data_IF_669963283756
#
_entry.id   IF_669963283756
#
_cell.length_a   1.000
_cell.length_b   1.000
_cell.length_c   1.000
_cell.angle_alpha   90.00
_cell.angle_beta   90.00
_cell.angle_gamma   90.00
#
_symmetry.space_group_name_H-M   'P 1'
#
loop_
_entity.id
_entity.type
_entity.pdbx_description
1 polymer ?
#
# COMPACT_ATOMS: atom_id res chain seq x y z
N UNK A 1 -0.87 -16.74 -7.14
CA UNK A 1 0.41 -17.26 -8.20
C UNK A 1 -0.05 -19.24 -8.51
N UNK A 2 -0.79 -19.99 -7.97
CA UNK A 2 -0.95 -21.06 -8.05
C UNK A 2 -1.97 -21.17 -8.97
N UNK A 3 -2.61 -20.39 -9.49
CA UNK A 3 -3.66 -20.38 -10.53
C UNK A 3 -3.21 -20.47 -12.01
N UNK A 4 -3.78 -21.54 -12.57
CA UNK A 4 -3.19 -22.25 -13.72
C UNK A 4 -2.83 -21.74 -15.32
N UNK A 5 -2.96 -20.36 -14.97
CA UNK A 5 -2.68 -18.95 -16.23
C UNK A 5 -1.27 -19.12 -17.12
N UNK A 6 -0.92 -19.13 -18.05
CA UNK A 6 -0.14 -19.28 -18.52
C UNK A 6 1.08 -18.53 -18.60
N UNK A 7 0.96 -17.02 -18.72
CA UNK A 7 1.67 -16.09 -18.00
C UNK A 7 0.75 -15.17 -17.09
N UNK A 8 1.47 -14.16 -16.34
CA UNK A 8 1.17 -13.50 -14.87
C UNK A 8 1.75 -12.74 -14.56
N UNK A 9 1.54 -11.31 -13.66
CA UNK A 9 1.69 -10.47 -13.47
C UNK A 9 1.00 -9.89 -12.51
N UNK A 10 2.12 -8.84 -11.35
CA UNK A 10 1.69 -8.23 -10.20
C UNK A 10 2.17 -7.00 -10.59
N UNK A 11 1.53 -5.88 -10.51
CA UNK A 11 1.99 -4.66 -10.12
C UNK A 11 1.78 -3.99 -8.89
N UNK A 12 2.72 -4.07 -7.76
CA UNK A 12 2.21 -3.35 -6.63
C UNK A 12 2.57 -1.83 -6.31
N UNK A 13 1.20 -1.22 -6.24
CA UNK A 13 1.80 0.31 -5.90
C UNK A 13 2.16 0.54 -4.35
N UNK A 14 3.23 1.21 -4.20
CA UNK A 14 3.48 1.73 -2.69
C UNK A 14 2.34 2.35 -1.94
N UNK A 15 1.65 1.98 -0.96
CA UNK A 15 0.94 3.15 -0.21
C UNK A 15 -0.25 3.05 -0.98
N UNK A 16 -1.22 2.22 -1.77
CA UNK A 16 -2.02 2.59 -2.61
C UNK A 16 -3.16 1.61 -1.56
N UNK A 17 -4.50 3.09 -1.26
CA UNK A 17 -5.76 2.80 -0.60
C UNK A 17 -6.76 2.62 -1.45
N UNK A 18 -7.69 1.75 -0.68
CA UNK A 18 -9.25 1.32 -0.96
C UNK A 18 -9.88 2.82 -1.45
N UNK A 19 -9.46 3.74 -1.06
CA UNK A 19 -9.54 5.39 -1.92
C UNK A 19 -9.64 5.22 -3.68
N UNK A 20 -8.26 4.26 -3.69
CA UNK A 20 -7.71 4.72 -4.96
C UNK A 20 -8.75 3.88 -5.94
N UNK A 21 -9.19 2.53 -5.14
CA UNK A 21 -10.22 2.07 -6.55
C UNK A 21 -11.25 2.63 -7.47
N UNK A 22 -11.99 3.31 -7.30
CA UNK A 22 -12.74 4.04 -8.19
C UNK A 22 -11.67 4.17 -9.71
N UNK A 23 -10.77 5.10 -9.05
CA UNK A 23 -10.07 5.56 -10.65
C UNK A 23 -9.36 4.43 -11.40
N UNK A 24 -8.88 3.00 -10.88
CA UNK A 24 -8.37 2.22 -11.47
C UNK A 24 -9.02 1.31 -12.48
N UNK A 25 -10.61 1.50 -11.59
CA UNK A 25 -12.25 0.45 -12.39
C UNK A 25 -12.40 1.53 -13.85
N UNK A 26 -12.42 2.94 -13.40
CA UNK A 26 -12.74 3.51 -14.39
C UNK A 26 -11.89 3.58 -15.73
N UNK A 27 -10.40 3.64 -15.09
CA UNK A 27 -9.13 3.64 -16.32
C UNK A 27 -9.19 1.96 -17.14
N UNK A 28 -9.46 1.06 -16.29
CA UNK A 28 -9.47 -0.44 -16.90
C UNK A 28 -10.29 -0.01 -18.00
N UNK A 29 -11.35 0.24 -17.36
CA UNK A 29 -13.28 0.18 -18.34
C UNK A 29 -12.67 1.42 -19.66
N UNK A 30 -12.27 2.51 -19.68
CA UNK A 30 -11.61 3.29 -20.47
C UNK A 30 -10.96 2.60 -21.77
N UNK A 31 -10.11 1.79 -21.25
CA UNK A 31 -9.31 1.22 -22.12
C UNK A 31 -9.25 -0.42 -22.71
N UNK A 32 -10.62 -0.36 -22.43
CA UNK A 32 -11.13 -1.75 -22.39
C UNK A 32 -10.54 -3.39 -21.75
N UNK A 33 -10.05 -3.19 -20.92
CA UNK A 33 -9.13 -4.27 -20.05
C UNK A 33 -10.53 -4.84 -19.54
N UNK A 34 -10.40 -6.25 -19.79
CA UNK A 34 -11.14 -7.32 -18.88
C UNK A 34 -11.00 -7.13 -17.81
N UNK A 35 -12.04 -6.89 -16.89
CA UNK A 35 -12.41 -7.04 -15.01
C UNK A 35 -12.67 -8.84 -14.80
N UNK A 36 -11.55 -9.02 -14.18
CA UNK A 36 -11.51 -10.64 -13.25
C UNK A 36 -12.48 -10.66 -11.93
N UNK A 37 -11.83 -10.34 -11.47
CA UNK A 37 -11.95 -9.54 -10.04
C UNK A 37 -11.54 -8.03 -9.31
N UNK A 38 -12.34 -7.86 -8.55
CA UNK A 38 -12.25 -6.58 -8.22
C UNK A 38 -12.80 -6.93 -6.37
N UNK A 39 -11.70 -7.04 -5.36
CA UNK A 39 -11.72 -7.32 -4.17
C UNK A 39 -10.82 -6.20 -3.16
N UNK A 40 -10.88 -6.35 -2.09
CA UNK A 40 -10.07 -5.69 -1.23
C UNK A 40 -9.28 -6.92 -0.16
N UNK A 41 -7.88 -6.88 -0.24
CA UNK A 41 -7.46 -7.50 0.61
C UNK A 41 -6.53 -6.88 1.85
N UNK A 42 -6.19 -7.53 3.13
CA UNK A 42 -5.78 -6.94 4.17
C UNK A 42 -4.26 -7.08 3.94
N UNK A 43 -3.66 -5.82 4.64
CA UNK A 43 -1.84 -5.98 4.17
C UNK A 43 -1.27 -6.42 5.06
N UNK A 44 -0.28 -6.88 5.32
CA UNK A 44 0.30 -7.48 6.25
C UNK A 44 0.61 -6.49 7.74
N UNK A 45 0.37 -6.72 9.03
CA UNK A 45 0.58 -6.41 10.21
C UNK A 45 1.50 -6.26 10.65
N UNK A 46 2.14 -5.18 11.53
CA UNK A 46 2.10 -3.55 10.73
C UNK A 46 2.25 -3.34 9.21
N UNK A 47 1.10 -2.58 9.32
CA UNK A 47 0.94 -2.45 7.56
C UNK A 47 2.37 -1.09 7.24
N UNK A 48 3.56 -1.87 7.40
CA UNK A 48 4.30 -1.38 6.31
C UNK A 48 5.35 -2.17 5.22
N UNK A 49 5.81 -2.39 4.39
CA UNK A 49 6.53 -2.27 2.89
C UNK A 49 7.36 -3.40 3.31
N UNK A 50 8.58 -3.12 3.97
CA UNK A 50 8.73 -4.28 5.10
C UNK A 50 8.25 -5.80 5.39
N UNK A 51 7.66 -5.43 6.38
CA UNK A 51 6.14 -6.74 6.52
C UNK A 51 5.62 -7.75 5.35
N UNK A 52 5.87 -6.34 4.12
CA UNK A 52 4.41 -7.17 2.85
C UNK A 52 6.12 -7.83 2.20
N UNK A 53 7.08 -7.26 2.01
CA UNK A 53 8.00 -7.87 1.58
C UNK A 53 8.33 -9.19 2.08
N UNK A 54 8.38 -9.49 3.48
CA UNK A 54 9.05 -10.66 3.87
C UNK A 54 7.77 -11.64 3.83
N UNK A 55 6.85 -11.18 3.72
CA UNK A 55 5.57 -12.05 3.88
C UNK A 55 5.40 -12.86 1.97
N UNK A 56 5.96 -12.40 1.34
CA UNK A 56 6.56 -12.86 -0.55
C UNK A 56 7.52 -13.44 0.04
N UNK A 57 8.48 -13.44 0.35
CA UNK A 57 9.63 -14.15 0.58
C UNK A 57 10.83 -13.22 0.19
N UNK A 58 10.60 -11.67 0.22
CA UNK A 58 11.78 -10.77 0.08
C UNK A 58 12.65 -10.43 0.83
N UNK A 59 13.48 -10.04 0.88
CA UNK A 59 13.90 -9.49 2.53
C UNK A 59 13.70 -8.09 2.75
N UNK A 60 13.83 -6.85 1.37
CA UNK A 60 12.99 -5.79 1.26
C UNK A 60 12.49 -6.16 -0.31
N UNK A 61 11.71 -4.35 0.02
CA UNK A 61 11.19 -4.38 -1.64
C UNK A 61 12.38 -4.00 -3.04
N UNK A 62 13.24 -3.12 -2.31
CA UNK A 62 14.84 -3.15 -3.28
C UNK A 62 15.32 -4.14 -3.75
N UNK A 63 14.96 -5.28 -3.09
CA UNK A 63 16.15 -6.71 -3.63
C UNK A 63 15.59 -7.16 -4.87
N UNK A 64 14.26 -6.33 -5.25
CA UNK A 64 13.28 -6.73 -7.04
C UNK A 64 14.14 -5.84 -7.77
N UNK A 65 14.60 -4.89 -7.47
CA UNK A 65 15.18 -4.00 -8.51
C UNK A 65 16.62 -5.04 -9.51
N UNK A 66 16.43 -4.65 -10.66
CA UNK A 66 16.99 -5.44 -11.79
C UNK A 66 17.14 -6.91 -11.70
N UNK A 67 15.63 -7.61 -11.54
CA UNK A 67 15.29 -9.00 -11.67
C UNK A 67 16.61 -9.60 -10.29
N UNK A 68 16.56 -8.57 -9.16
CA UNK A 68 17.19 -9.60 -8.11
C UNK A 68 16.64 -9.92 -6.98
N UNK A 69 15.23 -10.11 -7.43
CA UNK A 69 13.86 -11.31 -6.55
C UNK A 69 14.70 -12.60 -6.31
N UNK A 70 15.67 -13.00 -6.44
CA UNK A 70 16.21 -14.23 -6.24
C UNK A 70 14.93 -15.63 -6.19
N UNK A 71 15.51 -16.91 -5.99
CA UNK A 71 14.65 -17.84 -5.91
C UNK A 71 14.00 -18.41 -4.64
N UNK A 72 13.76 -17.39 -3.50
CA UNK A 72 13.12 -17.53 -2.05
C UNK A 72 11.97 -17.05 -2.39
N UNK A 73 11.41 -16.42 -2.91
CA UNK A 73 9.92 -15.45 -3.07
C UNK A 73 8.86 -16.59 -3.62
N UNK A 74 7.56 -16.38 -3.31
CA UNK A 74 6.48 -17.24 -3.08
C UNK A 74 5.98 -16.77 -5.12
N UNK A 75 6.68 -15.47 -5.71
CA UNK A 75 5.92 -15.77 -7.09
C UNK A 75 6.41 -16.29 -7.89
N UNK A 76 7.22 -17.19 -7.65
CA UNK A 76 7.94 -17.62 -8.83
C UNK A 76 8.06 -18.75 -9.68
N UNK A 77 8.33 -18.56 -11.15
CA UNK A 77 9.36 -17.70 -12.23
C UNK A 77 8.70 -16.57 -12.37
N UNK A 78 9.32 -15.31 -11.79
CA UNK A 78 9.07 -14.26 -12.34
C UNK A 78 10.19 -13.28 -12.49
N UNK A 79 10.17 -12.26 -13.66
CA UNK A 79 11.16 -11.17 -13.48
C UNK A 79 10.89 -10.31 -12.78
N UNK A 80 11.49 -9.64 -11.63
CA UNK A 80 11.44 -8.56 -11.17
C UNK A 80 11.39 -7.06 -10.95
N UNK A 81 11.33 -5.81 -10.67
CA UNK A 81 11.71 -5.04 -10.76
C UNK A 81 11.28 -3.97 -9.75
N UNK A 82 12.21 -2.92 -8.89
CA UNK A 82 11.39 -1.67 -8.10
C UNK A 82 11.87 -0.66 -8.45
N UNK A 83 11.27 0.46 -8.49
CA UNK A 83 11.65 2.16 -9.30
C UNK A 83 10.68 2.96 -8.58
N UNK A 84 11.31 3.94 -8.71
CA UNK A 84 10.53 5.09 -8.48
C UNK A 84 10.95 6.14 -9.73
N UNK A 85 9.98 6.14 -10.75
CA UNK A 85 10.60 6.59 -11.89
C UNK A 85 8.87 6.87 -13.11
N UNK A 86 9.22 7.63 -13.79
CA UNK A 86 7.80 7.65 -14.51
C UNK A 86 7.62 6.71 -15.17
N UNK A 87 6.09 6.72 -15.03
CA UNK A 87 5.56 5.40 -15.89
C UNK A 87 5.64 5.04 -17.36
N UNK A 88 6.14 6.21 -18.22
CA UNK A 88 6.67 5.77 -19.68
C UNK A 88 8.08 5.23 -19.49
N UNK A 89 9.09 5.68 -18.67
CA UNK A 89 10.36 4.66 -18.05
C UNK A 89 9.91 3.03 -18.08
N UNK A 90 8.85 3.18 -17.23
CA UNK A 90 8.81 1.90 -16.62
C UNK A 90 8.41 0.82 -17.19
N UNK A 91 7.62 1.49 -18.50
CA UNK A 91 7.23 0.72 -19.74
C UNK A 91 8.28 0.01 -20.54
N UNK A 92 9.27 1.18 -20.71
CA UNK A 92 10.39 0.82 -21.36
C UNK A 92 11.41 -0.60 -20.21
N UNK A 93 10.91 -0.88 -19.37
CA UNK A 93 11.52 -1.93 -18.43
C UNK A 93 10.95 -3.42 -18.85
N UNK A 94 9.54 -3.49 -19.42
CA UNK A 94 8.74 -4.70 -19.41
C UNK A 94 9.66 -5.50 -20.56
N UNK A 95 10.05 -6.60 -20.17
CA UNK A 95 10.87 -6.98 -21.55
C UNK A 95 9.18 -8.37 -22.08
N UNK A 96 9.77 -9.45 -22.42
CA UNK A 96 9.06 -10.70 -22.87
C UNK A 96 8.88 -11.75 -22.16
N UNK A 97 9.57 -11.59 -20.43
CA UNK A 97 8.89 -12.82 -19.72
C UNK A 97 7.68 -13.03 -19.06
N UNK A 98 7.69 -14.47 -19.09
CA UNK A 98 5.93 -14.61 -19.00
C UNK A 98 5.30 -13.99 -17.81
N UNK A 99 6.30 -14.00 -17.08
CA UNK A 99 5.61 -13.72 -15.30
C UNK A 99 6.79 -12.43 -14.78
N UNK A 100 5.69 -11.74 -13.90
CA UNK A 100 6.24 -10.16 -14.15
C UNK A 100 5.94 -9.72 -12.26
N UNK A 101 7.11 -9.47 -11.22
CA UNK A 101 6.53 -8.64 -10.16
C UNK A 101 7.29 -7.66 -10.57
N UNK A 102 6.07 -6.68 -10.79
CA UNK A 102 6.89 -4.79 -10.26
C UNK A 102 6.36 -4.17 -9.70
N UNK A 103 7.42 -3.70 -9.00
CA UNK A 103 6.69 -2.76 -7.56
C UNK A 103 7.30 -1.58 -7.89
N UNK A 104 6.01 -0.39 -7.62
CA UNK A 104 6.41 0.94 -7.68
C UNK A 104 6.24 1.77 -6.53
N UNK A 105 7.26 2.44 -6.39
CA UNK A 105 7.31 3.34 -4.86
C UNK A 105 5.96 4.52 -4.84
N UNK A 106 5.46 4.40 -5.67
CA UNK A 106 3.80 5.55 -5.64
C UNK A 106 2.88 4.52 -4.98
N UNK A 107 2.05 5.40 -4.35
CA UNK A 107 1.93 6.81 -4.56
C UNK A 107 3.05 7.42 -2.88
N UNK A 108 3.82 6.28 -1.94
CA UNK A 108 3.73 6.58 -0.93
C UNK A 108 5.68 7.13 -0.69
N UNK A 109 6.18 7.20 -2.12
CA UNK A 109 6.99 7.82 -2.27
C UNK A 109 6.79 9.56 -2.33
N UNK A 110 5.51 9.75 -2.61
CA UNK A 110 5.00 11.50 -2.93
C UNK A 110 4.15 11.62 -1.59
N UNK A 111 3.90 10.70 -0.75
CA UNK A 111 3.60 10.60 0.85
C UNK A 111 4.26 11.68 1.44
N UNK A 112 5.60 11.47 1.68
CA UNK A 112 6.67 11.81 2.63
C UNK A 112 6.88 12.73 1.95
N UNK A 113 7.14 13.83 0.74
CA UNK A 113 6.95 14.84 -0.06
C UNK A 113 5.97 16.14 0.44
N UNK A 114 4.84 15.72 1.19
CA UNK A 114 3.83 16.72 1.25
C UNK A 114 3.58 16.91 2.82
N UNK A 115 4.40 16.03 3.26
CA UNK A 115 4.32 16.29 4.62
C UNK A 115 3.80 17.58 5.62
N UNK A 116 3.58 18.06 4.90
CA UNK A 116 3.08 19.63 5.75
C UNK A 116 2.44 19.46 6.48
N UNK A 117 1.84 20.34 7.38
CA UNK A 117 0.63 20.63 8.24
C UNK A 117 -0.98 21.40 7.08
N UNK A 118 -1.68 20.25 6.93
CA UNK A 118 -2.65 20.44 6.59
C UNK A 118 -3.48 20.25 4.94
N UNK A 119 -2.41 20.00 4.14
CA UNK A 119 -2.65 19.50 2.83
C UNK A 119 -2.45 18.30 2.03
N UNK A 120 -1.74 17.54 2.86
CA UNK A 120 -1.51 16.25 1.78
C UNK A 120 -2.47 15.55 1.45
N UNK A 121 -4.08 15.53 1.71
CA UNK A 121 -4.54 14.20 0.98
C UNK A 121 -5.09 14.94 -0.11
N UNK A 122 -5.38 16.40 0.05
CA UNK A 122 -5.73 16.81 -1.50
C UNK A 122 -4.61 17.10 -2.45
N UNK A 123 -3.41 17.29 -2.02
CA UNK A 123 -2.18 17.09 -2.70
C UNK A 123 -2.33 15.67 -3.94
N UNK A 124 -2.34 14.75 -2.63
CA UNK A 124 -2.41 13.48 -3.03
C UNK A 124 -3.26 13.06 -3.90
N UNK A 125 -4.65 13.26 -3.38
CA UNK A 125 -5.53 13.16 -4.39
C UNK A 125 -5.72 13.78 -5.49
N UNK A 126 -5.34 14.67 -5.78
CA UNK A 126 -5.13 15.28 -7.17
C UNK A 126 -3.78 14.78 -8.18
N UNK A 127 -3.04 14.61 -7.36
CA UNK A 127 -1.76 13.28 -7.76
C UNK A 127 -2.30 12.50 -8.63
N UNK A 128 -2.93 11.44 -7.77
CA UNK A 128 -3.68 9.71 -7.52
C UNK A 128 -4.66 9.91 -8.68
N UNK A 129 -5.57 11.20 -9.09
CA UNK A 129 -6.55 11.34 -9.90
C UNK A 129 -5.55 11.42 -11.94
N UNK A 130 -4.75 12.37 -11.21
CA UNK A 130 -3.72 12.43 -12.35
C UNK A 130 -3.22 11.27 -13.05
N UNK A 131 -2.32 10.50 -12.14
CA UNK A 131 -1.28 9.53 -12.37
C UNK A 131 -2.13 8.12 -12.99
N UNK A 132 -3.63 7.99 -12.31
CA UNK A 132 -4.42 7.06 -12.29
C UNK A 132 -5.38 6.98 -13.72
N UNK A 133 -5.11 8.14 -14.08
CA UNK A 133 -6.28 8.76 -14.99
C UNK A 133 -5.04 8.80 -16.85
N UNK A 134 -3.48 8.96 -16.17
CA UNK A 134 -3.17 9.57 -17.16
C UNK A 134 -3.10 8.40 -18.60
N UNK A 135 -2.68 8.73 -19.56
CA UNK A 135 -1.82 7.66 -20.77
C UNK A 135 -0.81 6.64 -20.57
N UNK A 136 -0.20 7.49 -19.76
CA UNK A 136 1.40 6.98 -19.59
C UNK A 136 1.03 5.67 -18.65
N UNK A 137 0.41 5.69 -17.62
CA UNK A 137 0.41 4.60 -16.25
C UNK A 137 -0.55 3.45 -17.08
N UNK A 138 -1.32 4.18 -18.07
CA UNK A 138 -2.34 3.18 -18.54
C UNK A 138 -1.22 2.16 -20.04
N UNK A 139 -0.09 3.14 -20.77
CA UNK A 139 0.32 2.92 -21.51
C UNK A 139 1.15 1.20 -20.90
N UNK A 140 2.04 1.79 -19.40
CA UNK A 140 2.73 0.79 -18.61
C UNK A 140 2.04 -0.52 -18.33
N UNK A 141 0.54 -0.51 -17.51
CA UNK A 141 -0.06 -1.43 -17.44
C UNK A 141 -0.76 -1.91 -18.60
N UNK A 142 -1.18 -1.79 -19.90
CA UNK A 142 -1.50 -2.35 -21.07
C UNK A 142 -0.22 -3.16 -21.66
N UNK A 143 1.09 -2.97 -21.59
CA UNK A 143 2.55 -3.49 -21.96
C UNK A 143 2.66 -4.75 -21.13
N UNK A 144 2.25 -4.67 -19.23
CA UNK A 144 2.58 -5.15 -18.09
C UNK A 144 1.34 -6.82 -18.60
N UNK A 145 0.40 -5.94 -19.01
CA UNK A 145 -0.87 -7.30 -19.13
C UNK A 145 -0.99 -7.88 -20.55
N UNK A 146 -0.43 -7.05 -21.62
CA UNK A 146 -0.26 -7.80 -22.53
C UNK A 146 0.23 -9.48 -22.75
N UNK A 147 -1.00 -10.37 -22.78
CA UNK A 147 -0.63 -11.85 -22.65
C UNK A 147 -0.45 -12.58 -21.36
N UNK A 148 -0.19 -11.30 -20.54
CA UNK A 148 -0.67 -11.69 -18.76
C UNK A 148 -1.81 -11.54 -17.91
N UNK A 149 -2.44 -12.44 -17.48
CA UNK A 149 -3.12 -11.87 -16.33
C UNK A 149 -2.46 -11.08 -14.96
N UNK A 150 -2.57 -9.89 -15.32
CA UNK A 150 -2.41 -9.04 -14.43
C UNK A 150 -3.29 -8.43 -12.63
N UNK A 151 -2.66 -8.73 -11.73
CA UNK A 151 -3.15 -8.22 -10.88
C UNK A 151 -2.75 -6.68 -10.18
N UNK A 152 -3.44 -5.47 -10.26
CA UNK A 152 -2.83 -4.28 -9.60
C UNK A 152 -3.21 -4.39 -8.04
N UNK A 153 -2.57 -4.19 -7.02
CA UNK A 153 -2.37 -3.96 -5.59
C UNK A 153 -1.39 -3.63 -4.58
N UNK A 154 -1.37 -3.17 -3.56
CA UNK A 154 -0.41 -2.41 -2.43
C UNK A 154 -0.36 -3.30 -1.46
N UNK A 155 1.10 -2.85 -0.92
CA UNK A 155 1.36 -3.27 0.22
C UNK A 155 0.71 -3.29 1.33
N UNK A 156 0.33 -1.43 1.36
CA UNK A 156 -0.72 -1.24 2.44
C UNK A 156 -1.55 -0.24 2.29
N UNK A 157 -2.23 0.23 2.89
CA UNK A 157 -2.64 1.40 2.55
C UNK A 157 -2.54 2.91 3.72
N UNK A 158 -3.15 3.81 3.52
CA UNK A 158 -3.09 4.81 4.57
C UNK A 158 -4.57 5.77 5.23
N UNK A 159 -4.33 6.18 5.97
CA UNK A 159 -5.32 7.11 7.00
C UNK A 159 -4.62 8.62 6.64
N UNK A 160 -6.15 9.33 5.75
CA UNK A 160 -5.82 10.52 5.93
C UNK A 160 -5.96 11.20 7.12
N UNK A 161 -5.44 11.09 8.35
CA UNK A 161 -5.40 11.87 9.84
C UNK A 161 -5.66 12.80 10.19
N UNK A 162 -5.50 13.88 9.28
CA UNK A 162 -5.78 15.39 9.31
C UNK A 162 -7.31 15.51 9.28
N UNK A 163 -8.16 14.47 8.58
CA UNK A 163 -9.42 14.39 8.97
C UNK A 163 -10.28 13.45 10.20
N UNK A 164 -9.30 12.64 10.84
CA UNK A 164 -9.58 12.39 12.29
C UNK A 164 -9.95 13.04 12.88
N UNK A 165 -10.98 12.86 14.03
CA UNK A 165 -11.19 13.81 15.01
C UNK A 165 -9.61 13.95 16.17
N UNK A 166 -9.85 14.79 17.01
CA UNK A 166 -8.88 14.80 17.99
C UNK A 166 -9.07 13.75 19.04
N UNK A 167 -8.21 13.32 19.72
CA UNK A 167 -8.47 12.00 20.61
C UNK A 167 -7.84 12.90 22.39
N UNK A 168 -9.38 13.23 22.83
CA UNK A 168 -9.02 14.52 24.06
C UNK A 168 -9.24 13.28 24.99
N UNK A 169 -8.34 14.23 26.10
CA UNK A 169 -8.49 13.90 27.85
C UNK A 169 -7.46 12.19 28.39
N UNK A 170 -8.06 11.47 28.76
CA UNK A 170 -7.57 9.95 28.88
C UNK A 170 -7.21 9.74 27.60
N UNK A 171 -7.81 9.40 26.70
CA UNK A 171 -7.47 8.76 25.06
C UNK A 171 -6.53 9.18 24.43
N UNK A 172 -6.47 10.78 24.21
CA UNK A 172 -5.25 11.14 23.76
C UNK A 172 -3.82 11.61 24.63
N UNK A 173 -3.80 10.98 25.79
CA UNK A 173 -3.04 10.99 26.66
C UNK A 173 -2.03 9.34 26.72
N UNK A 174 -3.43 9.04 26.25
CA UNK A 174 -2.86 7.46 26.69
C UNK A 174 -2.15 7.02 25.15
N UNK A 175 -2.58 7.22 23.62
CA UNK A 175 -2.01 7.26 22.67
C UNK A 175 -0.99 7.76 22.20
N UNK A 176 -1.06 8.92 23.12
CA UNK A 176 0.74 9.82 23.31
C UNK A 176 1.53 8.90 23.14
N UNK A 177 1.45 8.74 24.76
CA UNK A 177 1.88 7.86 25.57
C UNK A 177 2.93 7.07 24.92
N UNK A 178 1.32 5.63 23.98
CA UNK A 178 1.86 4.68 23.63
C UNK A 178 2.77 4.81 22.22
N UNK A 179 2.46 5.43 21.27
CA UNK A 179 2.38 5.33 20.15
C UNK A 179 3.31 6.74 19.72
N UNK A 180 3.80 7.56 20.43
CA UNK A 180 4.33 8.89 20.49
C UNK A 180 3.71 9.69 18.85
N UNK A 181 3.87 9.75 17.59
CA UNK A 181 3.76 10.17 16.67
C UNK A 181 2.91 8.90 15.53
N UNK A 182 3.43 7.73 15.65
CA UNK A 182 3.05 6.79 15.09
C UNK A 182 1.88 6.37 14.91
N UNK A 183 1.37 4.91 14.57
CA UNK A 183 0.11 4.36 14.94
C UNK A 183 0.71 2.98 15.21
N UNK A 184 1.46 2.29 15.33
CA UNK A 184 2.35 1.28 15.99
C UNK A 184 3.07 1.14 16.55
N UNK A 185 3.72 0.36 17.40
CA UNK A 185 4.73 -0.21 17.96
C UNK A 185 5.05 -1.68 18.58
N UNK A 186 6.29 -2.04 18.45
CA UNK A 186 6.84 -3.50 18.55
C UNK A 186 6.57 -3.77 19.59
N UNK A 187 6.40 -4.65 20.53
CA UNK A 187 6.29 -5.41 21.42
C UNK A 187 5.05 -5.07 21.94
N UNK A 188 4.81 -5.81 23.36
CA UNK A 188 3.33 -5.92 23.71
C UNK A 188 3.24 -4.65 24.98
N UNK A 189 2.43 -4.53 24.94
CA UNK A 189 1.72 -3.51 26.33
C UNK A 189 0.39 -3.50 26.60
N UNK A 190 0.23 -2.15 27.47
CA UNK A 190 -1.12 -1.80 27.96
C UNK A 190 -1.87 -1.16 26.71
N UNK A 191 -3.16 -2.11 26.33
CA UNK A 191 -4.25 -1.85 25.29
C UNK A 191 -5.10 -0.48 26.07
N UNK A 192 -5.00 0.20 27.21
CA UNK A 192 -5.94 0.77 27.79
C UNK A 192 -7.40 0.12 28.27
N UNK A 193 -7.84 0.77 28.99
CA UNK A 193 -9.63 0.15 29.83
C UNK A 193 -10.44 1.12 29.10
N UNK A 194 -10.37 1.59 27.67
CA UNK A 194 -10.91 1.96 27.01
C UNK A 194 -12.08 1.24 26.04
N UNK A 195 -13.50 1.62 25.86
CA UNK A 195 -14.84 0.82 25.30
C UNK A 195 -15.02 1.77 24.45
N UNK A 196 -15.17 1.91 23.42
CA UNK A 196 -14.57 0.82 22.20
C UNK A 196 -13.18 1.13 22.64
N UNK A 197 -12.26 -0.21 22.29
CA UNK A 197 -10.78 -0.14 22.35
C UNK A 197 -10.68 0.95 21.33
N UNK A 198 -8.83 1.74 21.72
CA UNK A 198 -8.28 2.75 20.85
C UNK A 198 -6.98 2.27 20.75
N UNK A 199 -6.40 1.18 21.11
CA UNK A 199 -5.39 0.20 20.82
C UNK A 199 -5.93 -1.60 20.80
N UNK A 200 -4.54 -1.64 20.27
CA UNK A 200 -5.04 -3.66 20.21
C UNK A 200 -3.19 -3.94 20.38
N UNK A 201 -3.16 -5.02 20.75
CA UNK A 201 -2.08 -6.01 20.53
C UNK A 201 -2.67 -6.77 19.28
N UNK A 202 -1.88 -7.00 18.54
CA UNK A 202 -1.73 -8.19 17.17
C UNK A 202 -0.07 -9.07 17.33
N UNK A 203 -0.70 -10.33 17.50
CA UNK A 203 0.37 -11.34 17.32
C UNK A 203 0.07 -11.63 16.07
N UNK A 204 1.22 -11.28 14.83
CA UNK A 204 1.54 -11.80 13.38
C UNK A 204 3.08 -12.45 13.09
N UNK A 205 3.43 -13.49 12.30
CA UNK A 205 4.12 -13.72 11.77
C UNK A 205 5.99 -12.87 11.68
N UNK A 206 5.21 -11.52 12.27
CA UNK A 206 6.41 -10.36 12.05
C UNK A 206 6.49 -9.76 13.86
N UNK A 207 5.88 -10.78 14.31
CA UNK A 207 5.98 -10.26 15.92
C UNK A 207 4.84 -9.55 16.84
N UNK A 208 5.31 -9.65 17.95
CA UNK A 208 3.33 -8.76 18.62
C UNK A 208 3.90 -7.19 18.56
N UNK A 209 3.11 -6.68 18.10
CA UNK A 209 2.91 -5.38 18.14
C UNK A 209 1.66 -5.06 18.69
N UNK A 210 1.88 -3.39 19.29
CA UNK A 210 0.13 -2.59 19.91
C UNK A 210 0.10 -1.52 18.60
N UNK A 211 -1.28 -1.51 17.95
CA UNK A 211 -1.67 -1.04 16.84
C UNK A 211 -2.76 0.03 17.27
N UNK A 212 -2.94 1.31 16.94
CA UNK A 212 -4.15 2.01 17.07
C UNK A 212 -5.12 1.67 16.53
N UNK A 213 -6.44 1.69 17.40
CA UNK A 213 -7.92 1.30 16.17
C UNK A 213 -8.22 2.57 16.14
N UNK A 214 -8.81 2.76 14.99
CA UNK A 214 -10.13 3.49 14.65
C UNK A 214 -9.06 4.79 14.15
N UNK A 215 -10.09 5.90 13.95
CA UNK A 215 -9.72 6.95 13.38
C UNK A 215 -9.42 8.08 14.61
N UNK A 216 -8.72 7.99 15.36
CA UNK A 216 -7.98 8.95 16.12
C UNK A 216 -6.53 9.71 15.65
N UNK A 217 -6.51 10.87 16.37
CA UNK A 217 -5.26 11.70 15.81
C UNK A 217 -4.87 12.28 17.49
N UNK A 218 -3.88 12.59 17.69
CA UNK A 218 -3.66 12.89 19.03
C UNK A 218 -2.28 14.27 18.90
N UNK A 219 -2.23 15.19 19.86
CA UNK A 219 -1.02 16.16 19.90
C UNK A 219 -0.15 15.71 20.18
N UNK A 220 0.85 15.87 19.00
CA UNK A 220 2.43 15.72 19.18
C UNK A 220 3.24 16.72 19.71
N UNK A 221 4.37 16.68 19.75
CA UNK A 221 4.93 17.95 20.31
C UNK A 221 5.74 18.63 18.69
N UNK A 222 5.29 17.91 17.53
CA UNK A 222 6.47 18.04 16.47
C UNK A 222 4.86 18.32 14.93
N UNK A 223 3.52 18.25 15.69
CA UNK A 223 2.16 18.08 14.84
C UNK A 223 2.10 16.73 14.76
N UNK A 224 0.54 16.07 14.59
CA UNK A 224 0.48 15.16 14.10
C UNK A 224 0.20 14.90 12.80
N UNK A 225 1.18 13.95 12.18
CA UNK A 225 1.12 13.80 10.58
C UNK A 225 -0.45 14.03 9.82
N UNK A 226 -0.37 14.39 8.48
CA UNK A 226 -2.06 14.33 8.09
C UNK A 226 -2.30 13.23 7.18
N UNK A 227 -0.86 12.15 6.83
CA UNK A 227 -1.21 11.37 6.43
C UNK A 227 -0.71 10.15 7.53
N UNK A 228 -1.23 8.94 7.44
CA UNK A 228 -0.03 8.44 8.22
C UNK A 228 -0.81 6.54 7.82
N UNK A 229 -0.02 5.46 8.11
CA UNK A 229 -0.29 3.65 8.02
C UNK A 229 0.26 3.23 9.27
N UNK A 230 -0.13 2.15 9.49
CA UNK A 230 0.61 1.12 10.66
C UNK A 230 -0.34 1.12 11.46
N UNK A 231 -2.05 1.52 11.40
CA UNK A 231 -3.13 1.66 12.08
C UNK A 231 -3.94 0.74 12.22
N UNK A 232 -5.10 0.52 12.58
CA UNK A 232 -6.16 -0.81 12.43
C UNK A 232 -7.48 0.15 12.05
N UNK A 233 -7.32 0.90 10.42
CA UNK A 233 -8.69 1.79 10.28
C UNK A 233 -8.24 0.83 9.00
N UNK A 234 -9.60 0.91 8.21
CA UNK A 234 -10.01 0.18 6.88
C UNK A 234 -9.45 0.68 6.77
N UNK A 235 -8.65 1.82 6.20
CA UNK A 235 -8.43 2.97 4.85
C UNK A 235 -6.75 2.00 5.17
N UNK A 236 -6.19 1.77 6.13
CA UNK A 236 -5.11 1.58 6.45
C UNK A 236 -4.57 0.23 6.01
N UNK A 237 -5.57 -0.36 6.55
CA UNK A 237 -5.23 -2.42 6.60
C UNK A 237 -5.78 -2.89 4.97
N UNK A 238 -7.26 -2.35 4.55
CA UNK A 238 -7.31 -2.65 3.43
C UNK A 238 -6.83 -1.97 2.04
N UNK A 239 -6.04 -2.87 1.33
CA UNK A 239 -5.83 -2.39 -0.18
C UNK A 239 -6.64 -3.16 -0.98
N UNK A 240 -6.45 -2.04 -2.07
CA UNK A 240 -7.51 -2.96 -4.04
C UNK A 240 -6.16 -4.52 -4.18
N UNK A 241 -7.74 -4.94 -4.76
CA UNK A 241 -7.10 -5.88 -5.68
C UNK A 241 -7.65 -6.55 -6.41
N UNK A 242 -7.05 -5.96 -8.19
CA UNK A 242 -7.90 -5.55 -9.29
C UNK A 242 -7.02 -6.65 -10.10
N UNK A 243 -8.11 -7.74 -10.55
CA UNK A 243 -7.03 -8.81 -11.67
C UNK A 243 -7.97 -8.64 -13.31
N UNK A 244 -7.10 -8.26 -14.07
CA UNK A 244 -7.17 -7.74 -15.63
C UNK A 244 -6.19 -8.48 -16.34
N UNK A 245 -7.02 -8.05 -17.79
CA UNK A 245 -6.41 -8.63 -18.91
C UNK A 245 -6.64 -8.14 -20.01
N UNK A 246 -5.56 -7.61 -20.63
CA UNK A 246 -5.95 -7.06 -22.20
C UNK A 246 -5.96 -8.40 -23.15
#
# INVERSE_FOLDING_TARGET
>A
WDEPYSAKAVLILDGLSLRELPWLLQGAKKRCFTLHEVTANASELPGDTNEFARALGFGSRSQLQNNGGGLAHKLQPAYTECVDMAWKDCEGLINTARNWVFWHHWPDSKVHDGSGAGQGLDTLTRDVAQQLSSDDFWAFVERLATGRRLVITSDHGYAATGYFPDADGEVGQFLKKTFSSGRSKAGSGDTGPFAPPVAMQINSPHGTHLMAVGRWKWKSQGGYPTMAHGGLSLLEVLSPFVEISK
#
